data_IF_452328102892
#
_entry.id   IF_452328102892
#
_cell.length_a   1.000
_cell.length_b   1.000
_cell.length_c   1.000
_cell.angle_alpha   90.00
_cell.angle_beta   90.00
_cell.angle_gamma   90.00
#
_symmetry.space_group_name_H-M   'P 1'
#
loop_
_entity.id
_entity.type
_entity.pdbx_description
1 polymer ?
#
# COMPACT_ATOMS: atom_id res chain seq x y z
N UNK A 1 13.64 22.18 8.05
CA UNK A 1 12.29 21.85 9.36
C UNK A 1 11.11 22.35 9.28
N UNK A 2 10.16 21.66 8.56
CA UNK A 2 8.75 21.84 8.32
C UNK A 2 8.28 21.85 9.66
N UNK A 3 7.28 23.06 10.50
CA UNK A 3 6.61 22.53 11.82
C UNK A 3 5.58 21.60 11.08
N UNK A 4 5.22 20.77 12.59
CA UNK A 4 4.14 19.63 12.05
C UNK A 4 4.10 18.32 12.01
N UNK A 5 5.73 18.45 11.26
CA UNK A 5 5.81 17.00 10.70
C UNK A 5 6.75 16.27 11.21
N UNK A 6 7.05 16.35 12.86
CA UNK A 6 8.16 15.57 13.79
C UNK A 6 7.73 14.20 13.59
N UNK A 7 8.09 13.21 12.86
CA UNK A 7 7.86 11.88 12.94
C UNK A 7 7.60 11.40 14.18
N UNK A 8 6.71 10.89 15.26
CA UNK A 8 6.31 10.25 16.47
C UNK A 8 6.17 8.78 16.79
N UNK A 9 6.93 8.07 16.54
CA UNK A 9 6.76 6.69 16.11
C UNK A 9 5.76 6.17 17.29
N UNK A 10 5.00 6.78 17.97
CA UNK A 10 4.62 6.05 19.54
C UNK A 10 3.10 6.26 19.26
N UNK A 11 2.92 7.19 17.93
CA UNK A 11 1.41 7.49 17.43
C UNK A 11 1.31 6.51 16.47
N UNK A 12 2.26 5.39 16.16
CA UNK A 12 1.85 4.35 14.26
C UNK A 12 0.55 3.96 14.99
N UNK A 13 -0.89 3.90 14.26
CA UNK A 13 -1.15 2.90 14.34
C UNK A 13 -1.42 1.49 14.16
N UNK A 14 -0.14 1.39 13.41
CA UNK A 14 0.51 -0.07 12.44
C UNK A 14 1.49 -0.01 11.89
N UNK A 15 1.88 -1.29 11.41
CA UNK A 15 3.25 -0.83 10.60
C UNK A 15 2.83 -2.35 9.86
N UNK A 16 2.95 -1.41 8.52
CA UNK A 16 2.95 -2.62 7.18
C UNK A 16 4.14 -2.97 6.95
N UNK A 17 5.21 -3.99 6.59
CA UNK A 17 6.03 -4.35 5.58
C UNK A 17 5.85 -4.10 4.51
N UNK A 18 7.01 -3.43 3.83
CA UNK A 18 6.28 -2.44 2.41
C UNK A 18 7.25 -3.45 1.17
N UNK A 19 6.79 -4.15 0.23
CA UNK A 19 7.85 -4.94 -0.75
C UNK A 19 8.08 -3.50 -1.48
N UNK A 20 9.42 -3.68 -2.31
CA UNK A 20 10.18 -2.66 -3.18
C UNK A 20 10.60 -3.50 -4.29
N UNK A 21 10.31 -2.96 -5.80
CA UNK A 21 10.98 -3.16 -7.07
C UNK A 21 11.03 -1.63 -7.87
N UNK A 22 11.77 -2.05 -8.85
CA UNK A 22 12.16 -1.02 -10.11
C UNK A 22 11.30 -1.31 -11.01
N UNK A 23 10.93 0.02 -11.64
CA UNK A 23 9.79 -0.23 -13.08
C UNK A 23 10.60 -0.21 -14.13
N UNK A 24 10.33 -0.91 -15.66
CA UNK A 24 10.72 -0.50 -16.86
C UNK A 24 10.45 0.97 -17.26
N UNK A 25 9.41 1.69 -17.03
CA UNK A 25 8.82 2.93 -17.10
C UNK A 25 8.85 3.68 -15.92
N UNK A 26 8.71 5.14 -16.36
CA UNK A 26 8.67 5.92 -15.15
C UNK A 26 7.02 6.35 -15.10
N UNK A 27 6.74 6.07 -13.99
CA UNK A 27 4.92 6.86 -13.89
C UNK A 27 5.67 8.94 -13.37
N UNK A 28 4.59 9.55 -14.13
CA UNK A 28 4.55 11.21 -13.77
C UNK A 28 3.78 11.49 -12.84
N UNK A 29 3.05 10.75 -11.87
CA UNK A 29 2.42 10.70 -10.86
C UNK A 29 2.23 9.90 -9.65
N UNK A 30 1.75 10.22 -8.83
CA UNK A 30 1.52 9.43 -7.58
C UNK A 30 0.41 8.57 -7.73
N UNK A 31 0.65 7.15 -7.85
CA UNK A 31 -0.66 6.49 -8.70
C UNK A 31 -0.62 5.48 -6.81
N UNK A 32 -1.91 5.36 -6.72
CA UNK A 32 -2.07 4.55 -5.91
C UNK A 32 -3.10 3.41 -5.90
N UNK A 33 -2.96 1.60 -6.00
CA UNK A 33 -4.04 1.34 -6.49
C UNK A 33 -3.92 0.35 -5.42
N UNK A 34 -5.08 0.01 -5.16
CA UNK A 34 -6.37 -1.44 -4.73
C UNK A 34 -6.64 -2.52 -5.70
N UNK A 35 -5.62 -3.47 -5.97
CA UNK A 35 -5.50 -4.53 -6.29
C UNK A 35 -6.32 -5.89 -5.52
N UNK A 36 -7.76 -6.00 -5.76
CA UNK A 36 -7.72 -7.48 -4.99
C UNK A 36 -7.99 -8.47 -5.83
N UNK A 37 -7.76 -9.88 -4.66
CA UNK A 37 -7.48 -10.97 -5.89
C UNK A 37 -8.74 -11.74 -5.83
N UNK A 38 -8.87 -11.92 -7.08
CA UNK A 38 -9.95 -12.41 -7.55
C UNK A 38 -9.89 -13.83 -9.00
N UNK A 39 -10.75 -14.80 -8.82
CA UNK A 39 -12.07 -14.95 -7.90
C UNK A 39 -12.33 -14.54 -6.57
N UNK A 40 -13.16 -13.53 -6.15
CA UNK A 40 -13.28 -13.68 -4.91
C UNK A 40 -14.20 -14.95 -4.29
N UNK A 41 -14.26 -15.90 -3.27
CA UNK A 41 -15.36 -17.11 -2.47
C UNK A 41 -16.57 -15.38 -2.38
N UNK A 42 -17.41 -16.46 -2.51
CA UNK A 42 -19.03 -15.72 -2.38
C UNK A 42 -18.52 -14.61 -0.57
N UNK A 43 -18.71 -15.72 0.34
CA UNK A 43 -18.34 -15.07 1.56
C UNK A 43 -16.71 -15.01 2.01
N UNK A 44 -16.10 -15.35 1.02
CA UNK A 44 -14.74 -14.63 1.57
C UNK A 44 -14.56 -13.05 1.62
N UNK A 45 -13.19 -12.88 3.17
CA UNK A 45 -12.79 -12.08 3.86
C UNK A 45 -12.27 -11.06 2.55
N UNK A 46 -12.77 -9.81 2.12
CA UNK A 46 -11.83 -9.16 1.13
C UNK A 46 -10.37 -9.10 1.25
N UNK A 47 -9.25 -9.60 0.09
CA UNK A 47 -8.13 -9.04 0.37
C UNK A 47 -7.42 -8.99 -0.68
N UNK A 48 -6.31 -8.68 -0.76
CA UNK A 48 -5.72 -7.75 -2.43
C UNK A 48 -4.09 -7.18 -1.69
N UNK A 49 -3.58 -6.72 -2.92
CA UNK A 49 -2.48 -6.01 -2.97
C UNK A 49 -2.51 -4.48 -2.89
N UNK A 50 -1.88 -4.09 -2.38
CA UNK A 50 -1.70 -1.97 -1.86
C UNK A 50 -0.64 -2.03 -2.84
N UNK A 51 -0.69 -1.50 -4.01
CA UNK A 51 0.73 -1.18 -4.89
C UNK A 51 0.60 1.16 -5.04
N UNK A 52 1.92 1.14 -4.89
CA UNK A 52 2.07 2.61 -4.47
C UNK A 52 3.42 2.92 -5.76
N UNK A 53 2.91 3.70 -6.59
CA UNK A 53 4.03 4.13 -8.01
C UNK A 53 4.35 5.32 -7.70
N UNK A 54 5.64 5.90 -7.95
CA UNK A 54 5.80 7.13 -8.31
C UNK A 54 7.48 6.82 -9.08
N UNK A 55 7.34 7.49 -9.90
CA UNK A 55 8.66 7.82 -11.02
C UNK A 55 9.10 6.41 -11.39
N UNK A 56 10.12 5.47 -11.19
CA UNK A 56 10.55 3.91 -11.94
C UNK A 56 10.27 3.22 -10.67
N UNK A 57 9.73 3.57 -8.99
CA UNK A 57 9.82 2.85 -7.88
C UNK A 57 8.20 2.62 -8.05
N UNK A 58 7.86 1.10 -7.56
CA UNK A 58 6.89 0.66 -6.38
C UNK A 58 7.02 0.09 -5.28
N UNK A 59 6.28 0.42 -4.57
CA UNK A 59 6.04 -0.17 -3.20
C UNK A 59 4.62 -1.11 -3.24
N UNK A 60 4.95 -2.48 -2.50
CA UNK A 60 3.69 -2.79 -2.37
C UNK A 60 3.05 -3.69 -1.03
N UNK A 61 1.73 -4.16 -0.36
CA UNK A 61 2.05 -4.70 0.41
C UNK A 61 0.30 -5.72 0.70
N UNK A 62 0.47 -6.32 1.02
CA UNK A 62 -0.93 -7.51 1.25
C UNK A 62 -1.86 -6.66 2.15
N UNK A 63 -3.35 -6.69 1.75
CA UNK A 63 -3.97 -5.77 2.94
C UNK A 63 -5.39 -6.94 2.59
N UNK A 64 -5.99 -7.04 4.12
CA UNK A 64 -7.16 -8.10 4.08
C UNK A 64 -8.34 -7.27 5.78
N UNK A 65 -9.39 -6.79 4.84
CA UNK A 65 -10.64 -6.25 5.63
C UNK A 65 -10.12 -6.84 6.84
N UNK A 66 -10.40 -6.65 8.22
CA UNK A 66 -10.81 -6.63 9.29
C UNK A 66 -12.28 -6.25 9.78
N UNK A 67 -13.54 -7.30 9.17
CA UNK A 67 -14.96 -7.08 9.64
C UNK A 67 -14.92 -7.76 11.04
N UNK A 68 -15.72 -7.02 11.58
CA UNK A 68 -15.96 -7.32 12.88
C UNK A 68 -17.06 -8.33 13.04
#
# INVERSE_FOLDING_TARGET
>A
RQWGTDYDPTRDFGRASLRRRELGESFESLTITLEPVFPQETDGVPEGTLRIAWGRVEYSTDWRMIWP
#
